data_IF_659666389161
#
_entry.id   IF_659666389161
#
_cell.length_a   1.000
_cell.length_b   1.000
_cell.length_c   1.000
_cell.angle_alpha   90.00
_cell.angle_beta   90.00
_cell.angle_gamma   90.00
#
_symmetry.space_group_name_H-M   'P 1'
#
loop_
_entity.id
_entity.type
_entity.pdbx_description
1 polymer ?
#
# COMPACT_ATOMS: atom_id res chain seq x y z
N UNK A 1 5.63 22.45 -4.30
CA UNK A 1 6.25 20.60 -3.88
C UNK A 1 4.82 20.20 -3.15
N UNK A 2 3.79 20.91 -2.72
CA UNK A 2 2.63 20.22 -1.89
C UNK A 2 1.86 19.50 -3.09
N UNK A 3 2.02 19.69 -3.99
CA UNK A 3 1.36 18.99 -5.49
C UNK A 3 1.09 17.84 -5.54
N UNK A 4 2.68 17.68 -5.28
CA UNK A 4 3.10 16.02 -6.01
C UNK A 4 3.14 15.33 -4.18
N UNK A 5 2.17 15.56 -3.10
CA UNK A 5 2.54 14.74 -2.21
C UNK A 5 1.50 13.49 -2.59
N UNK A 6 0.53 13.62 -2.68
CA UNK A 6 -0.38 12.10 -3.00
C UNK A 6 0.37 11.23 -4.08
N UNK A 7 1.40 11.44 -5.31
CA UNK A 7 1.92 10.75 -5.83
C UNK A 7 3.41 10.07 -5.49
N UNK A 8 3.70 10.74 -4.06
CA UNK A 8 4.62 10.67 -3.30
C UNK A 8 4.07 9.43 -2.52
N UNK A 9 3.00 9.23 -1.59
CA UNK A 9 2.34 8.74 -1.26
C UNK A 9 2.15 7.19 -1.58
N UNK A 10 1.66 6.93 -2.75
CA UNK A 10 1.03 6.03 -3.30
C UNK A 10 2.61 5.48 -4.05
N UNK A 11 3.63 6.10 -4.29
CA UNK A 11 4.85 5.61 -4.78
C UNK A 11 6.26 5.19 -3.81
N UNK A 12 6.09 5.57 -2.46
CA UNK A 12 7.44 5.06 -1.62
C UNK A 12 7.00 4.10 -1.17
N UNK A 13 5.64 3.28 -0.76
CA UNK A 13 4.82 1.28 -0.51
C UNK A 13 5.51 0.78 -2.30
N UNK A 14 4.97 1.65 -3.16
CA UNK A 14 5.15 1.03 -4.54
C UNK A 14 6.66 0.37 -4.96
N UNK A 15 7.48 1.14 -5.01
CA UNK A 15 8.71 1.06 -5.20
C UNK A 15 9.43 0.71 -4.45
N UNK A 16 9.27 0.69 -2.85
CA UNK A 16 10.12 0.02 -1.66
C UNK A 16 9.70 -1.90 -2.37
N UNK A 17 8.10 -2.21 -2.57
CA UNK A 17 7.41 -3.85 -2.69
C UNK A 17 7.96 -4.25 -3.69
N UNK A 18 8.43 -3.50 -5.20
CA UNK A 18 9.08 -3.91 -6.75
C UNK A 18 10.53 -4.40 -6.37
N UNK A 19 11.60 -3.19 -5.51
CA UNK A 19 12.82 -3.30 -5.40
C UNK A 19 12.79 -4.54 -3.96
N UNK A 20 12.27 -4.67 -3.44
CA UNK A 20 12.51 -5.88 -2.27
C UNK A 20 12.65 -7.30 -2.70
N UNK A 21 12.28 -8.30 -3.49
CA UNK A 21 12.60 -8.92 -4.19
C UNK A 21 14.02 -8.99 -4.35
N UNK A 22 14.54 -7.70 -5.04
CA UNK A 22 16.00 -7.54 -5.59
C UNK A 22 16.66 -7.63 -4.78
N UNK A 23 16.35 -6.94 -3.83
CA UNK A 23 17.60 -6.24 -2.71
C UNK A 23 17.51 -7.21 -1.36
N UNK A 24 16.42 -7.72 -0.72
CA UNK A 24 16.57 -8.55 0.16
C UNK A 24 16.94 -10.21 0.04
N UNK A 25 16.77 -10.52 -1.19
CA UNK A 25 16.75 -12.43 -1.44
C UNK A 25 17.96 -12.49 -0.88
N UNK A 26 18.90 -11.94 -0.65
CA UNK A 26 20.35 -12.30 -0.63
C UNK A 26 20.04 -11.94 1.04
N UNK A 27 19.85 -10.47 1.57
CA UNK A 27 19.75 -10.35 2.83
C UNK A 27 18.75 -10.21 3.21
N UNK A 28 17.98 -11.24 3.81
CA UNK A 28 16.61 -11.05 4.38
C UNK A 28 16.06 -10.43 5.51
N UNK A 29 16.85 -10.19 6.55
CA UNK A 29 17.16 -9.30 7.90
C UNK A 29 17.10 -8.04 7.25
N UNK A 30 17.00 -7.63 6.05
CA UNK A 30 17.13 -5.60 5.47
C UNK A 30 15.62 -5.83 5.31
N UNK A 31 14.74 -7.25 5.17
CA UNK A 31 13.06 -6.44 4.16
C UNK A 31 12.25 -5.84 5.44
N UNK A 32 12.76 -6.09 6.76
CA UNK A 32 11.74 -5.65 7.84
C UNK A 32 12.13 -4.19 8.17
N UNK A 33 13.64 -3.96 8.11
CA UNK A 33 14.17 -2.32 8.44
C UNK A 33 13.68 -1.74 7.23
N UNK A 34 13.58 -1.72 5.65
CA UNK A 34 13.15 -1.48 4.91
C UNK A 34 11.92 -0.66 5.09
N UNK A 35 10.75 -1.95 5.58
CA UNK A 35 9.44 -1.68 5.09
C UNK A 35 9.14 -0.79 6.71
N UNK A 36 9.97 -0.73 7.88
CA UNK A 36 9.68 0.14 8.57
C UNK A 36 9.90 1.37 8.22
N UNK A 37 11.53 1.73 8.13
CA UNK A 37 12.00 3.01 7.44
C UNK A 37 10.78 3.44 6.38
N UNK A 38 10.28 2.65 5.30
CA UNK A 38 9.61 3.31 4.22
C UNK A 38 7.96 3.66 4.84
N UNK A 39 7.35 2.68 6.09
CA UNK A 39 5.94 3.68 6.53
C UNK A 39 6.48 4.10 7.37
N UNK A 40 7.54 4.57 8.42
CA UNK A 40 7.57 5.69 8.94
C UNK A 40 7.70 6.53 7.99
N UNK A 41 8.44 7.28 6.72
CA UNK A 41 8.47 7.81 5.89
C UNK A 41 7.09 8.16 5.36
N UNK A 42 6.10 7.14 5.16
CA UNK A 42 5.39 7.18 4.80
C UNK A 42 3.96 8.05 5.68
N UNK A 43 3.68 7.55 7.18
CA UNK A 43 3.09 8.31 8.20
C UNK A 43 3.62 9.87 8.21
N UNK A 44 4.88 10.31 8.00
CA UNK A 44 5.53 11.43 8.13
C UNK A 44 4.91 12.35 6.59
N UNK A 45 5.17 11.78 5.56
CA UNK A 45 4.26 12.35 4.07
C UNK A 45 3.06 12.30 4.60
N UNK A 46 2.41 11.59 4.80
CA UNK A 46 0.92 11.69 5.35
C UNK A 46 0.36 13.10 6.14
N UNK A 47 1.11 12.79 7.12
CA UNK A 47 1.16 14.06 8.15
C UNK A 47 0.87 15.49 7.66
N UNK A 48 2.00 15.63 6.87
CA UNK A 48 2.35 16.78 5.80
C UNK A 48 1.38 16.83 4.90
N UNK A 49 0.92 16.02 4.22
CA UNK A 49 -0.21 15.87 3.14
C UNK A 49 -1.63 16.59 4.11
N UNK A 50 -2.02 16.39 5.37
CA UNK A 50 -2.96 16.16 5.90
C UNK A 50 -3.15 18.00 6.54
N UNK A 51 -2.17 17.98 6.79
CA UNK A 51 -1.66 19.77 7.76
C UNK A 51 -1.63 20.66 6.06
N UNK A 52 -1.42 20.01 4.82
CA UNK A 52 -1.36 20.80 3.27
C UNK A 52 -2.90 21.05 3.35
N UNK A 53 -3.49 20.35 3.48
CA UNK A 53 -5.48 19.78 2.91
C UNK A 53 -5.87 20.66 3.94
N UNK A 54 -5.55 20.51 5.06
CA UNK A 54 -6.54 21.81 5.83
C UNK A 54 -6.13 22.94 5.75
N UNK A 55 -5.07 23.58 5.53
CA UNK A 55 -4.85 24.90 5.26
C UNK A 55 -4.97 25.55 3.89
N UNK A 56 -4.75 24.79 2.76
CA UNK A 56 -4.89 25.15 1.53
C UNK A 56 -6.24 24.77 1.00
N UNK A 57 -6.84 23.93 1.46
CA UNK A 57 -7.83 22.87 0.21
C UNK A 57 -7.43 21.71 -0.11
N UNK A 58 -8.59 21.05 -0.91
CA UNK A 58 -8.03 19.71 -1.68
C UNK A 58 -7.03 20.43 -2.41
N UNK A 59 -6.53 18.89 -2.78
CA UNK A 59 -5.05 18.99 -4.00
C UNK A 59 -5.58 17.64 -4.99
N UNK A 60 -5.99 18.32 -5.82
CA UNK A 60 -6.42 17.23 -7.45
C UNK A 60 -5.01 17.21 -8.16
N UNK A 61 -4.77 16.09 -8.65
CA UNK A 61 -3.24 15.88 -9.29
C UNK A 61 -3.85 14.65 -10.36
N UNK A 62 -3.82 16.13 -11.47
CA UNK A 62 -3.90 14.95 -12.74
C UNK A 62 -2.68 14.43 -13.38
N UNK A 63 -3.13 13.27 -13.91
CA UNK A 63 -1.81 12.46 -14.59
C UNK A 63 -1.68 12.58 -15.45
N UNK A 64 -0.28 13.36 -16.65
CA UNK A 64 -0.13 13.28 -18.06
C UNK A 64 -0.66 14.83 -18.52
N UNK A 65 -1.09 15.50 -17.90
CA UNK A 65 -2.34 17.00 -18.29
C UNK A 65 -3.37 16.63 -19.10
N UNK A 66 -4.07 15.52 -19.26
CA UNK A 66 -5.31 15.09 -19.85
C UNK A 66 -5.91 15.74 -18.96
N UNK A 67 -6.87 16.36 -19.79
CA UNK A 67 -7.99 16.92 -18.46
C UNK A 67 -9.26 15.71 -18.47
N UNK A 68 -9.79 16.19 -17.22
CA UNK A 68 -11.13 15.38 -16.96
C UNK A 68 -12.07 15.32 -18.18
N UNK A 69 -13.24 14.61 -18.20
CA UNK A 69 -12.74 12.63 -18.27
C UNK A 69 -12.01 11.69 -18.72
N UNK A 70 -11.12 12.28 -19.22
CA UNK A 70 -10.25 11.45 -20.17
C UNK A 70 -8.77 11.16 -19.35
N UNK A 71 -8.87 11.87 -18.41
CA UNK A 71 -7.56 11.62 -17.41
C UNK A 71 -7.58 11.29 -16.36
N UNK A 72 -6.41 10.66 -15.94
CA UNK A 72 -6.42 9.86 -14.23
C UNK A 72 -6.15 11.23 -13.53
N UNK A 73 -7.71 11.50 -12.57
CA UNK A 73 -7.20 12.41 -11.28
C UNK A 73 -7.23 11.92 -10.17
N UNK A 74 -6.03 12.15 -9.14
CA UNK A 74 -6.28 12.13 -7.43
C UNK A 74 -6.55 13.22 -7.21
N UNK A 75 -7.86 12.62 -6.07
CA UNK A 75 -8.16 14.06 -5.16
C UNK A 75 -7.91 13.79 -3.60
N UNK A 76 -6.89 14.40 -3.52
CA UNK A 76 -6.74 14.43 -1.93
C UNK A 76 -7.21 15.96 -0.87
N UNK A 77 -8.54 15.15 -0.84
CA UNK A 77 -9.10 15.83 0.29
C UNK A 77 -9.23 15.27 1.59
N UNK A 78 -10.09 16.38 2.60
CA UNK A 78 -9.76 15.75 4.07
C UNK A 78 -9.73 14.80 4.55
N UNK A 79 -10.80 14.29 4.01
CA UNK A 79 -11.63 12.73 4.44
C UNK A 79 -10.44 11.93 4.15
N UNK A 80 -9.70 11.81 2.87
CA UNK A 80 -8.67 11.07 2.23
C UNK A 80 -7.29 11.19 3.52
N UNK A 81 -7.03 12.90 3.40
CA UNK A 81 -6.09 12.79 4.27
C UNK A 81 -5.89 12.25 5.34
N UNK A 82 -7.02 11.99 6.46
CA UNK A 82 -7.28 11.49 7.68
C UNK A 82 -6.87 9.95 7.54
N UNK A 83 -8.01 9.49 6.30
CA UNK A 83 -7.74 7.88 6.45
C UNK A 83 -6.31 7.57 5.84
N UNK A 84 -5.47 8.17 5.13
CA UNK A 84 -4.32 7.93 4.68
C UNK A 84 -3.32 8.11 6.33
N UNK A 85 -3.36 9.00 7.04
CA UNK A 85 -2.43 8.98 8.46
C UNK A 85 -3.04 7.73 8.87
N UNK A 86 -4.41 7.15 9.05
CA UNK A 86 -4.52 5.90 9.67
C UNK A 86 -3.79 4.54 9.28
N UNK A 87 -4.09 4.97 7.90
CA UNK A 87 -3.72 3.54 6.69
C UNK A 87 -1.98 3.31 7.23
N UNK A 88 -1.92 4.46 6.93
CA UNK A 88 0.20 4.69 7.03
C UNK A 88 0.57 4.23 8.43
N UNK A 89 -0.01 4.62 9.36
CA UNK A 89 0.13 4.35 10.83
C UNK A 89 -0.25 2.97 11.77
N UNK A 90 -1.16 2.68 11.00
CA UNK A 90 -1.85 1.30 10.93
C UNK A 90 -1.19 0.15 10.42
N UNK A 91 -0.42 0.22 9.06
CA UNK A 91 0.69 -0.45 8.32
C UNK A 91 1.88 -0.26 9.04
N UNK A 92 2.62 0.66 9.72
CA UNK A 92 3.13 0.68 10.62
C UNK A 92 3.58 0.26 11.53
N UNK A 93 2.38 0.12 12.75
CA UNK A 93 1.89 -0.82 13.49
C UNK A 93 2.16 -1.74 13.39
N UNK A 94 1.48 -2.53 12.49
CA UNK A 94 1.55 -4.10 11.57
C UNK A 94 2.94 -4.15 11.19
N UNK A 95 3.73 -3.96 10.96
CA UNK A 95 4.85 -4.33 10.74
C UNK A 95 5.95 -4.08 12.15
N UNK A 96 5.79 -3.39 12.88
CA UNK A 96 6.50 -3.35 14.01
C UNK A 96 6.28 -4.63 14.77
N UNK A 97 5.12 -4.86 15.39
CA UNK A 97 4.45 -5.65 15.93
C UNK A 97 4.16 -6.79 15.47
N UNK A 98 4.20 -7.29 14.47
CA UNK A 98 4.97 -8.81 13.60
C UNK A 98 5.77 -9.33 13.45
N UNK A 99 6.88 -8.28 13.64
CA UNK A 99 8.19 -8.40 12.84
C UNK A 99 9.01 -9.31 13.79
N UNK A 100 8.83 -9.41 15.36
CA UNK A 100 9.70 -10.44 16.12
C UNK A 100 8.85 -11.84 16.53
N UNK A 101 7.77 -11.60 15.78
CA UNK A 101 6.77 -13.35 16.15
C UNK A 101 6.97 -14.31 14.78
N UNK A 102 6.13 -13.61 14.06
CA UNK A 102 5.61 -14.18 12.61
C UNK A 102 7.10 -14.94 11.58
N UNK A 103 7.82 -13.90 11.00
CA UNK A 103 9.37 -14.41 10.78
C UNK A 103 10.05 -15.35 10.49
N UNK A 104 10.07 -15.74 12.19
CA UNK A 104 10.87 -17.00 12.45
C UNK A 104 9.99 -18.30 12.11
N UNK A 105 8.94 -18.12 11.44
CA UNK A 105 8.03 -19.32 11.22
C UNK A 105 7.98 -19.58 9.24
N UNK A 106 8.30 -18.44 8.72
CA UNK A 106 8.21 -18.03 7.13
C UNK A 106 9.34 -18.72 6.40
N UNK A 107 10.82 -18.38 7.45
CA UNK A 107 11.44 -19.13 6.90
C UNK A 107 11.96 -18.06 4.65
N UNK A 108 12.40 -18.51 4.42
CA UNK A 108 12.57 -17.98 2.90
C UNK A 108 11.27 -16.84 2.66
N UNK A 109 10.19 -16.87 3.27
CA UNK A 109 9.24 -16.28 2.77
C UNK A 109 9.01 -14.58 3.18
N UNK A 110 9.82 -14.82 3.74
CA UNK A 110 9.77 -13.72 4.59
C UNK A 110 9.85 -12.31 3.69
N UNK A 111 10.88 -12.34 2.55
CA UNK A 111 11.05 -11.31 1.79
C UNK A 111 9.33 -10.89 0.77
N UNK A 112 8.99 -11.85 0.64
CA UNK A 112 7.83 -11.99 -0.02
C UNK A 112 6.55 -11.50 0.99
N UNK A 113 6.71 -11.66 2.17
CA UNK A 113 5.62 -11.41 3.21
C UNK A 113 5.58 -9.89 3.25
N UNK A 114 6.81 -9.49 3.00
CA UNK A 114 6.95 -7.56 3.08
C UNK A 114 6.70 -7.38 1.94
N UNK A 115 6.95 -7.70 1.00
CA UNK A 115 6.54 -7.06 -0.52
C UNK A 115 5.03 -6.77 -0.46
N UNK A 116 4.67 -7.86 -0.19
CA UNK A 116 3.11 -8.01 -0.08
C UNK A 116 2.21 -6.72 0.54
N UNK A 117 3.39 -6.70 1.61
CA UNK A 117 2.46 -5.41 3.05
C UNK A 117 2.60 -4.33 2.39
N UNK A 118 3.82 -3.87 1.61
CA UNK A 118 3.87 -3.16 1.11
C UNK A 118 2.91 -2.50 0.08
N UNK A 119 2.80 -3.78 -1.35
CA UNK A 119 2.42 -3.64 -2.40
C UNK A 119 0.85 -3.67 -1.57
N UNK A 120 0.18 -4.23 -0.59
CA UNK A 120 -0.70 -3.82 -0.16
C UNK A 120 -1.44 -2.37 0.06
N UNK A 121 -0.44 -1.79 0.99
CA UNK A 121 -0.41 -0.11 1.45
C UNK A 121 -0.67 0.41 0.72
N UNK A 122 0.45 -0.10 -0.63
CA UNK A 122 0.43 1.11 -1.57
C UNK A 122 -1.15 1.12 -2.76
N UNK A 123 -1.69 -0.43 -2.73
CA UNK A 123 -2.93 -0.05 -3.65
C UNK A 123 -3.99 0.67 -2.40
N UNK A 124 -4.47 0.37 -1.44
CA UNK A 124 -5.05 1.40 -0.36
C UNK A 124 -4.94 2.48 -0.40
N UNK A 125 -3.50 3.08 -0.76
CA UNK A 125 -3.41 4.43 -1.15
C UNK A 125 -4.20 4.92 -2.03
N UNK A 126 -4.06 4.38 -3.38
CA UNK A 126 -4.59 4.62 -4.57
C UNK A 126 -6.10 4.17 -4.34
N UNK A 127 -6.96 3.61 -3.60
CA UNK A 127 -7.98 3.33 -3.42
C UNK A 127 -8.68 4.79 -2.81
N UNK A 128 -7.80 5.34 -1.89
CA UNK A 128 -7.93 6.31 -0.88
C UNK A 128 -8.04 7.44 -1.79
N UNK A 129 -7.04 7.71 -3.13
CA UNK A 129 -7.11 9.20 -3.72
C UNK A 129 -7.75 8.88 -5.33
N UNK A 130 -8.02 7.61 -5.77
CA UNK A 130 -8.74 7.53 -6.50
C UNK A 130 -10.21 8.53 -6.93
N UNK A 131 -9.80 8.85 -8.24
CA UNK A 131 -11.06 10.24 -8.09
C UNK A 131 -12.16 9.37 -9.45
N UNK A 132 -11.54 8.22 -10.09
CA UNK A 132 -12.41 7.37 -11.13
C UNK A 132 -12.71 6.27 -10.60
N UNK A 133 -13.64 5.59 -11.51
CA UNK A 133 -14.58 4.15 -10.91
C UNK A 133 -13.15 3.19 -11.17
N UNK A 134 -12.76 3.77 -12.69
CA UNK A 134 -11.67 2.52 -13.39
C UNK A 134 -10.35 2.01 -12.22
N UNK A 135 -9.65 3.48 -11.80
CA UNK A 135 -8.61 3.13 -11.31
C UNK A 135 -9.09 2.92 -9.60
N UNK A 136 -10.14 2.91 -9.22
CA UNK A 136 -10.57 2.39 -7.82
C UNK A 136 -10.60 1.10 -8.05
N UNK A 137 -11.31 0.52 -9.55
CA UNK A 137 -11.29 -0.70 -9.56
C UNK A 137 -9.84 -1.66 -9.41
N UNK A 138 -9.01 -0.92 -10.33
CA UNK A 138 -7.81 -1.48 -10.35
C UNK A 138 -7.09 -1.68 -9.23
N UNK A 139 -7.00 -0.75 -8.11
CA UNK A 139 -6.73 -0.64 -6.76
C UNK A 139 -7.47 -1.73 -6.03
N UNK A 140 -8.63 -1.93 -6.31
CA UNK A 140 -9.21 -3.19 -5.21
C UNK A 140 -9.10 -4.05 -5.86
N UNK A 141 -8.22 -4.32 -7.03
CA UNK A 141 -8.06 -5.61 -7.47
C UNK A 141 -6.53 -5.77 -6.93
N UNK A 142 -5.75 -5.04 -7.00
CA UNK A 142 -4.22 -4.80 -6.56
C UNK A 142 -4.66 -5.53 -5.14
N UNK A 143 -4.93 -4.61 -4.37
CA UNK A 143 -5.43 -4.46 -2.90
C UNK A 143 -5.78 -6.01 -2.48
N UNK A 144 -7.23 -6.80 -3.35
CA UNK A 144 -7.26 -8.03 -3.04
C UNK A 144 -6.68 -9.33 -3.53
N UNK A 145 -5.64 -8.97 -4.61
CA UNK A 145 -4.78 -10.11 -5.13
C UNK A 145 -3.15 -10.21 -4.17
N UNK A 146 -3.21 -9.06 -3.78
CA UNK A 146 -2.21 -8.80 -2.81
C UNK A 146 -2.20 -9.43 -1.12
N UNK A 147 -3.97 -9.10 -0.38
CA UNK A 147 -4.03 -10.18 0.70
C UNK A 147 -4.68 -11.19 0.57
N UNK A 148 -4.91 -11.97 -0.58
CA UNK A 148 -4.84 -13.44 -0.72
C UNK A 148 -3.56 -13.85 -0.72
N UNK A 149 -2.50 -13.53 -1.56
CA UNK A 149 -1.00 -14.23 -1.81
C UNK A 149 -0.84 -13.60 -0.20
N UNK A 150 -1.32 -12.66 0.85
CA UNK A 150 -0.31 -12.78 2.02
C UNK A 150 -0.75 -13.44 2.71
N UNK A 151 -1.95 -14.26 2.61
CA UNK A 151 -2.81 -15.29 3.92
C UNK A 151 -2.47 -16.40 3.25
N UNK A 152 -1.93 -16.58 1.93
CA UNK A 152 -1.25 -18.25 1.56
C UNK A 152 0.23 -17.68 1.73
N UNK A 153 1.19 -16.73 1.90
CA UNK A 153 2.25 -16.95 2.28
C UNK A 153 2.79 -17.72 3.69
N UNK A 154 1.71 -17.95 4.40
CA UNK A 154 1.99 -18.92 5.82
C UNK A 154 2.35 -20.57 5.25
N UNK A 155 1.61 -20.65 4.09
CA UNK A 155 1.15 -22.15 3.36
C UNK A 155 0.67 -23.18 3.96
N UNK A 156 0.44 -24.12 3.72
CA UNK A 156 -0.18 -25.20 4.81
C UNK A 156 -1.79 -25.02 4.36
N UNK A 157 -2.59 -24.69 5.53
CA UNK A 157 -4.25 -25.15 5.25
C UNK A 157 -4.35 -23.02 4.80
N UNK A 158 -3.03 -22.39 5.38
CA UNK A 158 -3.51 -20.90 4.70
C UNK A 158 -3.09 -20.95 3.24
N UNK A 159 -3.17 -21.92 2.64
CA UNK A 159 -3.33 -21.88 1.07
C UNK A 159 -4.82 -22.36 0.80
N UNK A 160 -4.94 -22.91 1.37
CA UNK A 160 -6.89 -23.43 0.78
C UNK A 160 -8.15 -21.90 2.07
N UNK A 161 -7.16 -21.43 2.75
CA UNK A 161 -8.38 -20.25 3.41
C UNK A 161 -7.92 -19.14 1.83
N UNK A 162 -7.08 -18.53 1.25
CA UNK A 162 -6.60 -17.85 0.57
C UNK A 162 -7.14 -18.12 -0.79
N UNK A 163 -7.19 -19.32 -1.10
CA UNK A 163 -7.86 -19.98 -2.60
C UNK A 163 -9.22 -19.90 -2.69
N UNK A 164 -10.14 -19.90 -1.37
CA UNK A 164 -11.48 -19.50 -0.91
C UNK A 164 -12.15 -18.25 -1.01
N UNK A 165 -10.38 -17.22 -0.93
CA UNK A 165 -11.10 -15.89 -0.31
C UNK A 165 -11.15 -15.46 -2.41
N UNK A 166 -9.48 -16.14 -2.78
CA UNK A 166 -9.72 -15.43 -4.01
C UNK A 166 -10.91 -15.92 -4.97
N UNK A 167 -11.91 -17.11 -4.81
CA UNK A 167 -12.86 -17.32 -5.71
C UNK A 167 -13.43 -16.50 -4.89
N UNK A 168 -14.09 -15.96 -3.56
CA UNK A 168 -15.27 -15.32 -3.68
C UNK A 168 -14.82 -13.56 -4.05
N UNK A 169 -13.69 -13.27 -4.27
CA UNK A 169 -13.08 -12.05 -4.72
C UNK A 169 -13.23 -11.85 -5.77
N UNK A 170 -13.19 -13.10 -6.86
CA UNK A 170 -12.97 -13.20 -8.36
C UNK A 170 -14.72 -13.43 -8.82
N UNK A 171 -15.76 -13.38 -8.32
CA UNK A 171 -16.57 -13.31 -8.01
C UNK A 171 -17.81 -11.90 -8.09
N UNK A 172 -16.78 -11.42 -6.92
CA UNK A 172 -17.21 -10.29 -6.43
C UNK A 172 -17.08 -8.92 -7.49
N UNK A 173 -15.97 -9.33 -8.11
CA UNK A 173 -14.92 -8.10 -8.91
C UNK A 173 -15.71 -7.96 -10.56
#
# INVERSE_FOLDING_TARGET
MSHQLPAILFLLPLFAAISMPVVCLKHRHWSRSISVAILAAMVLVSILNLHNVIHHGEVRYVFSGWTVPLGIEWVADGLASIILVLLSALGLLCVVFTGPTFPKALGGRIVHYYTLILLLVSALTGIVFAGDLFNLFVFLEVAAISSYALIGVAGGRALFAAFRYLILGTLGA
#
